data_IF_719052026062
#
_entry.id   IF_719052026062
#
_cell.length_a   1.000
_cell.length_b   1.000
_cell.length_c   1.000
_cell.angle_alpha   90.00
_cell.angle_beta   90.00
_cell.angle_gamma   90.00
#
_symmetry.space_group_name_H-M   'P 1'
#
loop_
_entity.id
_entity.type
_entity.pdbx_description
1 polymer ?
#
# COMPACT_ATOMS: atom_id res chain seq x y z
N UNK A 1 -1.62 6.07 -0.11
CA UNK A 1 -1.79 4.83 0.99
C UNK A 1 -1.39 5.21 2.52
N UNK A 2 -2.22 4.40 3.03
CA UNK A 2 -2.77 4.73 4.51
C UNK A 2 -2.89 2.88 4.96
N UNK A 3 -2.33 2.87 6.66
CA UNK A 3 -3.12 2.06 7.41
C UNK A 3 -4.49 2.31 8.12
N UNK A 4 -5.56 1.74 8.10
CA UNK A 4 -6.36 2.61 8.72
C UNK A 4 -7.06 1.32 9.75
N UNK A 5 -7.36 1.93 11.12
CA UNK A 5 -7.55 1.17 11.82
C UNK A 5 -9.13 1.46 12.58
N UNK A 6 -10.44 0.65 12.78
CA UNK A 6 -11.13 0.90 14.06
C UNK A 6 -11.52 -0.10 15.05
N UNK A 7 -11.84 0.48 16.03
CA UNK A 7 -11.84 -0.50 17.75
C UNK A 7 -12.64 -0.28 17.76
N UNK A 8 -13.61 -1.34 18.09
CA UNK A 8 -15.18 -0.74 18.96
C UNK A 8 -15.21 -2.04 20.41
N UNK A 9 -15.28 -1.91 21.97
CA UNK A 9 -15.93 -2.75 22.30
C UNK A 9 -17.47 -2.80 22.93
N UNK A 10 -18.24 -3.57 22.83
CA UNK A 10 -19.39 -3.68 23.23
C UNK A 10 -19.79 -3.90 25.40
N UNK A 11 -18.07 -4.15 25.74
CA UNK A 11 -18.06 -4.47 26.91
C UNK A 11 -17.55 -3.25 27.56
N UNK A 12 -18.25 -2.62 28.52
CA UNK A 12 -18.04 -1.18 29.24
C UNK A 12 -16.37 -1.47 29.91
N UNK A 13 -16.16 -2.66 30.77
CA UNK A 13 -15.06 -3.17 31.32
C UNK A 13 -13.63 -3.23 30.58
N UNK A 14 -13.82 -3.17 28.83
CA UNK A 14 -12.62 -3.02 28.23
C UNK A 14 -12.49 -2.08 27.40
N UNK A 15 -12.47 -0.76 27.86
CA UNK A 15 -12.26 0.55 27.27
C UNK A 15 -10.57 0.83 27.06
N UNK A 16 -9.88 0.22 28.31
CA UNK A 16 -8.62 0.35 28.24
C UNK A 16 -7.83 -0.56 27.32
N UNK A 17 -8.47 -1.43 27.01
CA UNK A 17 -8.44 -3.04 25.72
C UNK A 17 -8.53 -2.22 24.68
N UNK A 18 -9.19 -1.55 24.36
CA UNK A 18 -9.65 -0.81 23.03
C UNK A 18 -8.51 -0.39 21.98
N UNK A 19 -7.66 1.08 23.33
CA UNK A 19 -6.93 2.00 22.81
C UNK A 19 -5.93 1.13 22.33
N UNK A 20 -5.26 -0.59 24.10
CA UNK A 20 -4.49 -1.01 23.32
C UNK A 20 -4.18 -2.03 22.02
N UNK A 21 -5.59 -2.83 21.92
CA UNK A 21 -5.51 -3.38 20.46
C UNK A 21 -5.24 -2.28 19.41
N UNK A 22 -5.96 -0.82 19.32
CA UNK A 22 -5.64 0.04 18.33
C UNK A 22 -4.26 -0.04 18.40
N UNK A 23 -3.71 0.60 19.05
CA UNK A 23 -2.25 1.06 19.01
C UNK A 23 -1.39 -0.34 18.40
N UNK A 24 -1.67 -1.33 18.95
CA UNK A 24 -0.99 -3.01 18.79
C UNK A 24 -0.88 -2.95 16.96
N UNK A 25 -2.39 -3.19 16.92
CA UNK A 25 -2.81 -3.42 15.22
C UNK A 25 -2.36 -1.91 14.24
N UNK A 26 -1.84 -1.06 14.78
CA UNK A 26 -1.24 0.38 14.26
C UNK A 26 0.13 0.12 14.25
N UNK A 27 0.56 -0.64 15.16
CA UNK A 27 2.37 -1.35 15.26
C UNK A 27 2.31 -2.32 13.62
N UNK A 28 1.51 -2.79 13.67
CA UNK A 28 1.69 -4.58 13.16
C UNK A 28 1.18 -3.64 11.49
N UNK A 29 0.47 -2.44 11.42
CA UNK A 29 0.59 -2.09 10.06
C UNK A 29 1.23 -1.16 9.83
N UNK A 30 2.81 -0.80 10.29
CA UNK A 30 3.44 -0.05 10.21
C UNK A 30 4.35 0.36 8.84
N UNK A 31 4.69 -1.34 7.80
CA UNK A 31 4.44 -1.38 6.21
C UNK A 31 3.68 -0.71 5.42
N UNK A 32 2.52 -0.45 5.80
CA UNK A 32 1.70 0.77 5.20
C UNK A 32 1.96 1.98 5.56
N UNK A 33 2.83 2.83 6.47
CA UNK A 33 3.19 4.15 6.47
C UNK A 33 4.01 4.30 7.94
N UNK A 34 4.99 4.93 8.23
CA UNK A 34 5.80 5.18 9.32
C UNK A 34 6.02 6.56 9.71
N UNK A 35 5.52 7.10 8.99
CA UNK A 35 6.34 8.95 8.76
C UNK A 35 5.43 9.43 9.39
N UNK A 36 3.69 9.25 9.47
CA UNK A 36 3.00 10.25 10.26
C UNK A 36 2.02 8.64 10.83
N UNK A 37 1.68 8.88 12.24
CA UNK A 37 0.64 8.35 13.19
C UNK A 37 -0.28 9.31 13.52
N UNK A 38 -1.72 8.87 13.71
CA UNK A 38 -2.54 9.36 14.45
C UNK A 38 -3.71 8.36 15.06
N UNK A 39 -3.90 8.06 16.66
CA UNK A 39 -4.90 7.75 17.25
C UNK A 39 -6.15 8.63 17.73
N UNK A 40 -7.09 8.54 17.77
CA UNK A 40 -8.56 9.14 18.30
C UNK A 40 -9.35 8.53 18.99
N UNK A 41 -9.50 8.74 20.44
CA UNK A 41 -10.71 7.75 21.07
C UNK A 41 -11.53 8.75 21.98
N UNK A 42 -12.85 8.77 21.34
CA UNK A 42 -13.75 9.66 22.09
C UNK A 42 -13.47 10.79 21.60
N UNK A 43 -13.25 11.87 22.35
CA UNK A 43 -13.07 12.97 22.34
C UNK A 43 -11.97 13.96 22.21
N UNK A 44 -10.87 13.14 22.27
CA UNK A 44 -8.72 12.92 22.25
C UNK A 44 -8.76 12.69 21.29
N UNK A 45 -7.49 13.31 20.56
CA UNK A 45 -6.26 12.29 19.50
C UNK A 45 -4.82 12.78 20.69
N UNK A 46 -4.15 11.78 20.01
CA UNK A 46 -2.82 11.98 19.93
C UNK A 46 -2.31 11.67 18.75
N UNK A 47 -0.89 12.29 18.52
CA UNK A 47 -0.69 12.10 17.02
C UNK A 47 0.74 11.51 17.12
N UNK A 48 1.66 11.60 16.24
CA UNK A 48 3.64 11.67 16.05
C UNK A 48 3.81 11.16 14.88
N UNK A 49 4.94 11.19 14.68
CA UNK A 49 5.89 10.67 13.70
C UNK A 49 6.97 9.93 13.57
N UNK A 50 6.98 9.43 12.55
CA UNK A 50 7.96 8.20 13.12
C UNK A 50 7.39 6.67 13.54
N UNK A 51 8.66 5.79 13.63
CA UNK A 51 8.01 4.57 14.19
C UNK A 51 7.09 4.20 15.13
N UNK A 52 6.06 3.51 15.79
CA UNK A 52 5.35 2.99 16.98
C UNK A 52 6.67 1.98 17.76
N UNK A 53 6.75 2.24 18.52
CA UNK A 53 8.08 1.26 19.62
C UNK A 53 7.41 0.12 19.88
N UNK A 54 8.43 -0.97 20.12
CA UNK A 54 7.99 -2.22 20.67
C UNK A 54 6.50 -2.24 22.03
N UNK A 55 5.61 -3.29 21.85
CA UNK A 55 4.99 -3.68 22.75
C UNK A 55 4.63 -3.27 24.12
N UNK A 56 5.62 -3.63 24.83
CA UNK A 56 6.49 -2.73 26.09
C UNK A 56 6.08 -1.37 26.55
N UNK A 57 6.64 -0.85 25.27
CA UNK A 57 6.77 0.96 25.50
C UNK A 57 5.89 1.75 24.90
N UNK A 58 4.58 1.00 24.33
CA UNK A 58 3.79 1.74 23.15
C UNK A 58 2.80 2.08 24.11
N UNK A 59 2.69 1.95 25.07
CA UNK A 59 1.23 2.88 26.01
C UNK A 59 1.73 4.13 26.75
N UNK A 60 3.59 3.67 27.18
CA UNK A 60 4.08 5.01 27.79
C UNK A 60 4.60 5.58 26.50
N UNK A 61 4.89 5.65 25.66
CA UNK A 61 5.58 5.82 24.64
C UNK A 61 4.66 7.16 24.25
N UNK A 62 4.03 7.43 23.70
CA UNK A 62 2.44 8.15 22.75
C UNK A 62 1.79 8.78 23.92
N UNK A 63 1.84 8.40 25.22
CA UNK A 63 0.53 9.03 26.02
C UNK A 63 -0.72 8.33 26.07
N UNK A 64 -0.80 7.22 25.72
CA UNK A 64 -2.03 6.50 25.43
C UNK A 64 -2.69 6.35 26.86
N UNK A 65 -2.22 6.13 27.84
CA UNK A 65 -2.64 5.91 28.57
C UNK A 65 -3.89 7.31 29.57
N UNK A 66 -3.25 8.36 28.16
CA UNK A 66 -4.40 9.21 28.62
C UNK A 66 -5.70 9.14 27.73
N UNK A 67 -5.52 8.31 26.55
CA UNK A 67 -6.77 7.92 25.99
C UNK A 67 -7.28 6.50 26.22
N UNK A 68 -8.93 6.68 26.56
CA UNK A 68 -9.99 6.03 27.60
C UNK A 68 -10.98 6.03 26.16
N UNK A 69 -11.61 4.78 26.17
CA UNK A 69 -13.15 5.05 25.51
C UNK A 69 -13.38 3.40 24.50
N UNK A 70 -14.32 3.31 24.72
CA UNK A 70 -15.28 2.11 23.81
C UNK A 70 -15.00 2.22 22.49
N UNK A 71 -14.24 2.69 21.78
CA UNK A 71 -14.18 3.31 20.45
C UNK A 71 -13.28 4.11 19.88
N UNK A 72 -12.29 3.42 18.72
CA UNK A 72 -11.16 4.06 18.76
C UNK A 72 -10.72 4.13 17.56
N UNK A 73 -10.06 5.09 16.56
CA UNK A 73 -9.85 5.37 15.50
C UNK A 73 -8.36 5.44 15.13
N UNK A 74 -7.59 4.85 14.56
CA UNK A 74 -6.24 4.87 14.50
C UNK A 74 -5.90 4.98 12.43
N UNK A 75 -4.91 5.81 12.27
CA UNK A 75 -4.34 6.01 11.12
C UNK A 75 -2.70 5.79 11.12
N UNK A 76 -2.13 5.95 9.63
CA UNK A 76 -0.91 5.14 9.58
C UNK A 76 -0.72 6.17 8.53
N UNK A 77 0.57 6.62 7.78
CA UNK A 77 1.02 7.22 6.09
C UNK A 77 2.25 7.45 6.02
N UNK A 78 2.60 7.15 4.56
CA UNK A 78 4.45 7.44 4.66
C UNK A 78 4.38 9.37 4.61
N UNK A 79 3.44 9.81 4.27
CA UNK A 79 3.97 11.37 4.23
C UNK A 79 2.54 12.22 3.93
N UNK A 80 1.57 12.32 4.27
CA UNK A 80 0.92 13.37 4.68
C UNK A 80 -0.40 12.91 5.52
N UNK A 81 -0.88 13.54 6.54
CA UNK A 81 -2.35 12.72 7.09
C UNK A 81 -3.18 13.26 6.05
N UNK A 82 -4.03 11.62 5.88
CA UNK A 82 -5.39 11.35 5.43
C UNK A 82 -6.37 11.32 6.50
N UNK A 83 -6.23 12.21 7.91
CA UNK A 83 -7.38 12.09 8.65
C UNK A 83 -7.23 13.47 9.21
N UNK A 84 -8.46 13.83 9.04
CA UNK A 84 -9.51 14.87 9.81
C UNK A 84 -10.04 14.66 11.26
N UNK A 85 -9.67 15.26 12.51
CA UNK A 85 -10.50 15.65 13.28
C UNK A 85 -11.32 17.35 13.75
N UNK A 86 -12.08 16.76 13.94
CA UNK A 86 -13.15 18.42 14.50
C UNK A 86 -14.70 18.07 15.01
N UNK A 87 -14.43 18.06 16.26
CA UNK A 87 -15.75 18.56 16.83
C UNK A 87 -16.10 17.03 17.13
N UNK A 88 -15.38 16.46 18.04
CA UNK A 88 -15.78 15.29 18.35
C UNK A 88 -16.07 13.99 16.78
N UNK A 89 -15.42 14.26 15.48
CA UNK A 89 -15.35 13.55 14.81
C UNK A 89 -14.22 13.42 14.21
N UNK A 90 -14.18 12.63 14.06
CA UNK A 90 -12.48 11.51 13.14
C UNK A 90 -12.51 11.04 11.60
N UNK A 91 -12.13 11.18 11.48
CA UNK A 91 -12.08 10.87 9.86
C UNK A 91 -10.78 10.37 9.23
N UNK A 92 -10.51 8.81 8.76
CA UNK A 92 -9.29 8.25 7.97
C UNK A 92 -9.67 7.54 6.71
N UNK A 93 -8.58 8.09 6.08
CA UNK A 93 -8.72 7.63 4.13
C UNK A 93 -7.87 6.38 3.71
N UNK A 94 -7.96 5.39 3.44
CA UNK A 94 -6.87 4.66 2.46
C UNK A 94 -7.61 4.64 1.33
N UNK A 95 -6.67 5.32 0.46
CA UNK A 95 -7.31 5.97 -1.33
C UNK A 95 -6.99 7.11 -1.34
N UNK A 96 -7.81 7.65 -2.33
CA UNK A 96 -7.90 9.27 -2.70
C UNK A 96 -9.00 9.57 -3.77
N UNK A 97 -9.54 11.06 -3.67
CA UNK A 97 -10.78 11.55 -4.18
C UNK A 97 -10.21 11.78 -5.21
N UNK A 98 -11.49 11.47 -6.30
CA UNK A 98 -12.11 11.96 -8.22
C UNK A 98 -12.93 12.77 -8.04
N UNK A 99 -12.78 13.47 -9.37
CA UNK A 99 -13.86 14.53 -9.62
C UNK A 99 -14.06 15.50 -8.37
N UNK A 100 -13.03 15.94 -8.06
CA UNK A 100 -13.34 16.79 -6.64
C UNK A 100 -13.88 18.43 -7.15
N UNK A 101 -13.20 18.60 -8.22
CA UNK A 101 -13.31 20.08 -8.96
C UNK A 101 -14.63 20.67 -8.64
N UNK A 102 -15.36 20.14 -8.61
CA UNK A 102 -16.98 20.45 -8.73
C UNK A 102 -17.38 20.32 -6.77
N UNK A 103 -16.85 20.02 -6.64
CA UNK A 103 -17.56 19.78 -4.83
C UNK A 103 -17.81 21.49 -4.35
N UNK A 104 -17.00 22.48 -4.59
CA UNK A 104 -17.72 23.63 -4.75
C UNK A 104 -18.70 24.52 -5.09
N UNK A 105 -19.31 23.64 -6.10
CA UNK A 105 -20.72 23.53 -6.47
C UNK A 105 -21.19 23.61 -5.33
N UNK A 106 -21.39 22.61 -4.62
CA UNK A 106 -22.36 21.91 -3.44
C UNK A 106 -22.89 22.67 -2.55
N UNK A 107 -23.93 22.73 -2.30
CA UNK A 107 -25.09 23.64 -1.36
C UNK A 107 -24.27 24.16 -0.18
N UNK A 108 -23.84 23.12 0.01
CA UNK A 108 -23.84 22.69 1.56
C UNK A 108 -22.52 23.31 2.23
N UNK A 109 -20.99 23.86 1.11
CA UNK A 109 -19.91 24.69 0.99
C UNK A 109 -20.07 25.50 0.82
N UNK A 110 -20.89 26.66 0.94
CA UNK A 110 -20.60 28.20 0.84
C UNK A 110 -19.23 28.90 1.04
N UNK A 111 -18.77 29.79 1.44
CA UNK A 111 -17.43 29.72 1.36
C UNK A 111 -16.36 29.50 1.49
N UNK A 112 -16.52 28.28 1.97
CA UNK A 112 -15.14 27.06 2.51
C UNK A 112 -14.42 26.75 1.22
N UNK A 113 -14.13 27.61 0.54
CA UNK A 113 -13.23 27.48 -0.52
C UNK A 113 -11.73 27.12 -0.35
N UNK A 114 -11.40 27.30 0.59
CA UNK A 114 -10.01 27.07 0.98
C UNK A 114 -9.63 25.60 1.76
N UNK A 115 -10.92 24.72 2.27
CA UNK A 115 -11.07 23.85 2.47
C UNK A 115 -10.23 22.72 1.47
N UNK A 116 -9.33 21.72 2.35
CA UNK A 116 -9.12 20.46 1.39
C UNK A 116 -10.67 19.69 1.09
N UNK A 117 -9.97 18.57 -0.14
CA UNK A 117 -10.96 18.14 -0.47
C UNK A 117 -11.72 16.82 0.68
N UNK A 118 -10.91 16.29 0.89
CA UNK A 118 -10.79 15.70 1.86
C UNK A 118 -12.04 16.04 3.31
N UNK A 119 -11.89 17.10 3.70
CA UNK A 119 -12.98 17.93 4.69
C UNK A 119 -14.57 18.13 3.63
N UNK A 120 -14.20 18.55 2.64
CA UNK A 120 -15.65 18.85 1.54
C UNK A 120 -16.13 17.34 1.90
N UNK A 121 -15.67 16.55 1.07
CA UNK A 121 -16.32 15.06 1.47
C UNK A 121 -16.80 14.48 2.74
N UNK A 122 -15.69 14.86 3.63
CA UNK A 122 -16.42 14.33 4.92
C UNK A 122 -17.46 15.58 5.69
N UNK A 123 -17.39 16.44 5.06
CA UNK A 123 -18.85 17.13 5.74
C UNK A 123 -19.93 16.87 4.90
N UNK A 124 -19.73 16.58 3.77
CA UNK A 124 -21.33 16.12 2.86
C UNK A 124 -21.47 14.66 3.38
N UNK A 125 -20.55 13.84 3.39
CA UNK A 125 -21.14 12.41 3.76
C UNK A 125 -21.58 12.64 5.03
N UNK A 126 -20.78 13.58 6.27
CA UNK A 126 -21.30 13.38 7.82
C UNK A 126 -23.08 14.18 7.65
N UNK A 127 -23.20 14.90 6.66
CA UNK A 127 -24.87 15.79 6.26
C UNK A 127 -25.38 15.14 6.14
N UNK A 128 -25.17 14.14 4.98
CA UNK A 128 -26.56 13.26 4.82
C UNK A 128 -26.56 11.93 5.36
N UNK A 129 -25.23 11.37 5.91
CA UNK A 129 -25.61 10.21 7.08
C UNK A 129 -26.38 10.46 8.17
N UNK A 130 -26.09 11.88 8.92
CA UNK A 130 -25.97 11.40 10.21
C UNK A 130 -27.27 12.81 10.35
N UNK A 131 -27.21 13.68 9.36
CA UNK A 131 -28.23 15.21 9.89
C UNK A 131 -29.37 14.23 9.32
N UNK A 132 -29.42 14.65 7.64
CA UNK A 132 -30.33 13.66 6.67
C UNK A 132 -31.15 12.44 6.95
N UNK A 133 -30.09 11.19 7.69
CA UNK A 133 -30.52 10.39 7.97
C UNK A 133 -30.65 9.42 6.68
N UNK A 134 -30.14 9.69 5.81
CA UNK A 134 -30.13 9.21 4.26
C UNK A 134 -28.51 8.18 3.77
N UNK A 135 -28.84 7.21 4.46
CA UNK A 135 -27.22 6.36 4.16
C UNK A 135 -26.93 6.01 3.00
N UNK A 136 -28.40 5.87 1.92
CA UNK A 136 -28.76 5.38 0.79
C UNK A 136 -27.60 6.83 -0.20
N UNK A 137 -28.54 8.06 -0.15
CA UNK A 137 -27.11 9.19 -0.93
C UNK A 137 -26.13 8.78 -0.43
N UNK A 138 -25.97 9.10 1.09
CA UNK A 138 -23.97 9.28 1.49
C UNK A 138 -23.57 8.09 0.94
N UNK A 139 -23.50 7.29 0.65
CA UNK A 139 -22.86 5.62 0.07
C UNK A 139 -22.90 6.21 -1.44
N UNK A 140 -23.86 6.66 -1.94
CA UNK A 140 -23.88 6.91 -3.35
C UNK A 140 -23.02 8.39 -4.02
N UNK A 141 -23.19 8.98 -2.51
CA UNK A 141 -21.90 10.09 -2.86
C UNK A 141 -20.35 9.87 -2.62
N UNK A 142 -20.03 9.04 -1.50
CA UNK A 142 -18.94 8.25 -1.45
C UNK A 142 -18.73 8.09 -2.93
N UNK A 143 -18.93 6.89 -3.38
CA UNK A 143 -18.73 5.71 -4.73
C UNK A 143 -18.60 6.84 -5.65
N UNK A 144 -19.26 7.71 -6.20
CA UNK A 144 -18.64 8.67 -6.64
C UNK A 144 -17.48 8.96 -6.90
N UNK A 145 -17.11 9.61 -5.78
CA UNK A 145 -15.58 10.62 -5.32
C UNK A 145 -14.43 9.83 -4.79
N UNK A 146 -15.02 8.49 -4.15
CA UNK A 146 -13.77 8.42 -3.31
C UNK A 146 -13.12 6.46 -4.46
N UNK A 147 -11.82 6.28 -4.31
CA UNK A 147 -10.92 4.95 -4.74
C UNK A 147 -10.63 4.86 -3.45
N UNK A 148 -10.92 3.84 -2.94
CA UNK A 148 -10.83 3.40 -1.28
C UNK A 148 -11.19 3.50 -0.43
N UNK A 149 -11.12 3.34 0.83
CA UNK A 149 -12.22 3.05 2.35
C UNK A 149 -11.65 4.35 2.55
N UNK A 150 -13.12 4.88 4.03
CA UNK A 150 -13.50 5.64 4.66
C UNK A 150 -13.85 5.15 5.76
N UNK A 151 -13.38 5.40 7.02
CA UNK A 151 -13.52 5.28 8.00
C UNK A 151 -13.91 7.23 8.71
N UNK A 152 -15.05 6.85 9.54
CA UNK A 152 -15.59 8.19 10.20
C UNK A 152 -16.47 7.52 11.79
N UNK A 153 -15.37 8.18 12.87
CA UNK A 153 -15.49 8.14 14.19
C UNK A 153 -16.29 9.10 14.88
N UNK A 154 -17.22 8.79 14.92
CA UNK A 154 -18.18 9.37 15.81
C UNK A 154 -17.82 9.35 17.35
N UNK A 155 -18.24 9.68 18.54
CA UNK A 155 -18.36 9.36 19.93
C UNK A 155 -18.19 7.94 20.16
N UNK A 156 -19.14 7.56 20.23
CA UNK A 156 -19.58 5.95 20.65
C UNK A 156 -19.57 5.20 18.68
N UNK A 157 -19.87 5.60 17.91
CA UNK A 157 -19.58 4.61 16.75
C UNK A 157 -18.53 5.06 15.42
N UNK A 158 -18.31 3.77 14.48
CA UNK A 158 -17.38 3.91 13.56
C UNK A 158 -18.34 4.06 12.71
N UNK A 159 -18.03 4.33 11.52
CA UNK A 159 -19.00 4.15 9.93
C UNK A 159 -18.06 3.86 9.39
N UNK A 160 -17.65 2.61 8.40
CA UNK A 160 -17.02 2.45 7.31
C UNK A 160 -17.64 2.13 6.39
N UNK A 161 -16.89 2.65 4.64
CA UNK A 161 -17.15 2.42 3.86
C UNK A 161 -16.27 1.85 3.09
N UNK A 162 -16.62 0.59 2.12
CA UNK A 162 -15.44 0.30 1.55
C UNK A 162 -15.90 0.52 -0.11
N UNK A 163 -15.35 1.32 -0.78
CA UNK A 163 -15.91 1.65 -2.20
C UNK A 163 -16.49 0.74 -3.24
N UNK A 164 -17.28 0.73 -4.14
CA UNK A 164 -18.05 -0.02 -4.59
C UNK A 164 -17.39 -1.45 -5.70
N UNK A 165 -16.10 -0.50 -5.97
CA UNK A 165 -14.86 -1.09 -7.31
C UNK A 165 -13.83 -2.08 -6.46
N UNK A 166 -14.10 -2.16 -5.07
CA UNK A 166 -13.13 -2.76 -4.17
C UNK A 166 -12.14 -2.50 -4.15
N UNK A 167 -11.57 -1.02 -4.76
CA UNK A 167 -10.39 -0.47 -4.71
C UNK A 167 -9.48 -0.54 -3.85
N UNK A 168 -9.03 -0.35 -2.44
CA UNK A 168 -8.47 -1.20 -1.68
C UNK A 168 -9.74 -2.12 -0.74
N UNK A 169 -8.58 -3.39 -0.02
CA UNK A 169 -8.78 -4.12 1.12
C UNK A 169 -9.22 -3.32 2.09
N UNK A 170 -10.62 -3.76 2.29
CA UNK A 170 -10.72 -3.77 3.90
C UNK A 170 -11.27 -4.74 4.86
N UNK A 171 -10.87 -5.30 6.22
CA UNK A 171 -11.24 -6.49 6.53
C UNK A 171 -12.00 -5.87 7.58
N UNK A 172 -13.04 -6.78 8.21
CA UNK A 172 -13.51 -6.74 10.00
C UNK A 172 -13.48 -7.72 10.71
N UNK A 173 -13.12 -7.53 12.41
CA UNK A 173 -12.84 -9.02 12.81
C UNK A 173 -13.79 -8.74 14.05
N UNK A 174 -13.94 -9.84 14.94
CA UNK A 174 -14.57 -9.85 16.06
C UNK A 174 -14.09 -11.25 16.78
N UNK A 175 -13.68 -10.92 18.32
CA UNK A 175 -13.62 -12.31 19.18
C UNK A 175 -14.79 -12.72 19.26
N UNK A 176 -14.46 -14.17 20.04
CA UNK A 176 -15.96 -15.39 19.97
C UNK A 176 -16.82 -15.03 20.59
N UNK A 177 -16.50 -13.62 21.44
CA UNK A 177 -17.53 -13.11 22.62
C UNK A 177 -18.66 -12.18 22.02
N UNK A 178 -18.31 -11.44 20.97
CA UNK A 178 -18.75 -10.44 19.88
C UNK A 178 -18.65 -9.34 20.44
N UNK A 179 -17.74 -9.15 21.65
CA UNK A 179 -17.36 -7.95 22.64
C UNK A 179 -16.45 -6.92 22.54
N UNK A 180 -15.79 -7.22 20.88
CA UNK A 180 -14.57 -6.53 20.56
C UNK A 180 -14.66 -6.52 19.14
N UNK A 181 -14.28 -5.63 18.25
CA UNK A 181 -14.48 -5.51 17.10
C UNK A 181 -13.50 -4.55 16.39
N UNK A 182 -13.03 -4.99 15.13
CA UNK A 182 -11.86 -4.47 14.59
C UNK A 182 -12.23 -4.27 13.07
N UNK A 183 -11.80 -2.81 12.82
CA UNK A 183 -11.43 -2.82 11.46
C UNK A 183 -10.63 -2.70 11.11
N UNK A 184 -9.87 -2.88 9.33
CA UNK A 184 -8.10 -2.57 9.24
C UNK A 184 -8.60 -2.69 7.78
N UNK A 185 -7.46 -2.35 7.17
CA UNK A 185 -6.99 -2.29 5.76
C UNK A 185 -6.68 -3.77 5.43
N UNK A 186 -5.96 -4.79 6.02
CA UNK A 186 -5.64 -5.72 5.82
C UNK A 186 -5.80 -6.95 7.14
N UNK A 187 -5.72 -8.03 6.77
CA UNK A 187 -6.21 -9.15 7.83
C UNK A 187 -4.81 -9.89 8.59
N UNK A 188 -3.08 -8.83 7.84
CA UNK A 188 -1.80 -9.49 8.83
C UNK A 188 -2.19 -9.73 9.88
N UNK A 189 -2.96 -8.93 10.49
CA UNK A 189 -3.05 -8.67 12.24
C UNK A 189 -3.59 -9.76 12.55
N UNK A 190 -3.87 -11.21 12.01
CA UNK A 190 -4.53 -12.27 12.42
C UNK A 190 -3.38 -12.55 13.13
N UNK A 191 -1.93 -12.78 12.73
CA UNK A 191 -0.89 -13.51 13.83
C UNK A 191 -0.55 -13.30 14.93
N UNK A 192 -1.13 -11.94 15.29
CA UNK A 192 -0.87 -11.52 16.58
C UNK A 192 -2.05 -11.42 16.98
N UNK A 193 -2.83 -10.98 16.51
CA UNK A 193 -4.58 -10.85 17.19
C UNK A 193 -5.56 -12.23 17.05
N UNK A 194 -4.83 -13.45 17.20
CA UNK A 194 -5.00 -14.63 17.22
C UNK A 194 -6.44 -14.91 18.18
N UNK A 195 -7.37 -14.69 19.04
CA UNK A 195 -8.65 -14.32 19.47
C UNK A 195 -9.53 -13.28 18.10
N UNK A 196 -9.13 -13.05 17.46
CA UNK A 196 -9.95 -12.05 16.71
C UNK A 196 -10.40 -13.49 14.77
N UNK A 197 -11.05 -13.48 14.68
CA UNK A 197 -11.52 -13.95 13.39
C UNK A 197 -11.92 -13.08 12.30
N UNK A 198 -11.21 -12.73 11.15
CA UNK A 198 -11.04 -11.83 10.26
C UNK A 198 -12.31 -12.25 9.09
N UNK A 199 -13.04 -11.51 8.01
CA UNK A 199 -13.58 -11.41 7.48
C UNK A 199 -13.51 -10.33 6.22
N UNK A 200 -13.28 -10.26 4.86
CA UNK A 200 -13.37 -9.39 4.23
C UNK A 200 -14.86 -8.47 4.49
N UNK A 201 -14.55 -7.39 4.16
CA UNK A 201 -16.10 -6.10 3.68
C UNK A 201 -16.20 -6.38 2.75
N UNK A 202 -17.23 -6.51 2.31
CA UNK A 202 -17.99 -6.61 0.86
C UNK A 202 -17.94 -5.02 -0.05
N UNK A 203 -16.87 -5.17 -0.99
CA UNK A 203 -17.45 -3.80 -1.94
C UNK A 203 -18.48 -3.27 -1.96
N UNK A 204 -18.54 -2.14 -1.43
CA UNK A 204 -19.80 -1.15 -1.59
C UNK A 204 -20.66 -1.13 -0.38
N UNK A 205 -20.32 -2.20 0.83
CA UNK A 205 -20.57 -2.10 1.77
C UNK A 205 -20.50 -0.57 2.82
N UNK A 206 -21.71 0.15 3.60
CA UNK A 206 -21.27 0.62 4.43
C UNK A 206 -21.84 0.17 5.93
N UNK A 207 -20.79 0.04 7.08
CA UNK A 207 -20.76 -0.71 8.08
C UNK A 207 -20.82 0.05 9.36
N UNK A 208 -22.02 0.28 10.08
CA UNK A 208 -21.76 1.10 11.42
C UNK A 208 -21.00 -0.33 12.49
N UNK A 209 -20.29 0.71 13.21
CA UNK A 209 -19.33 -0.18 14.21
C UNK A 209 -19.92 0.91 15.40
N UNK A 210 -20.44 0.06 16.82
CA UNK A 210 -20.80 0.93 17.94
C UNK A 210 -20.59 0.09 18.93
N UNK A 211 -20.01 0.78 20.12
CA UNK A 211 -20.23 0.42 21.69
C UNK A 211 -21.68 -0.53 22.38
N UNK A 212 -22.69 -0.25 21.18
CA UNK A 212 -23.79 -0.28 21.84
C UNK A 212 -24.17 -1.75 21.15
N UNK A 213 -24.09 -1.81 20.11
CA UNK A 213 -24.70 -2.67 18.38
C UNK A 213 -23.92 -3.41 18.48
N UNK A 214 -22.61 -3.41 18.68
CA UNK A 214 -21.56 -3.89 17.84
C UNK A 214 -21.75 -3.66 15.95
N UNK A 215 -21.91 -4.45 15.44
CA UNK A 215 -21.38 -4.39 13.74
C UNK A 215 -22.99 -4.42 13.20
N UNK A 216 -23.30 -3.71 12.13
CA UNK A 216 -24.75 -3.79 11.57
C UNK A 216 -23.83 -3.29 10.16
N UNK A 217 -24.56 -3.93 8.79
CA UNK A 217 -24.31 -3.59 7.88
C UNK A 217 -25.63 -2.58 7.61
N UNK A 218 -25.42 -1.06 7.14
CA UNK A 218 -26.27 0.24 7.11
C UNK A 218 -26.66 -0.08 5.38
N UNK A 219 -26.23 0.02 4.94
CA UNK A 219 -26.33 -0.13 3.42
C UNK A 219 -25.29 -0.83 2.63
N UNK A 220 -25.87 -1.34 1.06
CA UNK A 220 -24.90 -2.01 -0.18
C UNK A 220 -25.31 -1.69 -1.28
N UNK A 221 -24.43 -0.96 -1.80
CA UNK A 221 -24.30 -0.45 -2.99
C UNK A 221 -23.89 -1.85 -3.73
N UNK A 222 -25.08 -2.35 -4.80
CA UNK A 222 -24.92 -3.66 -6.06
C UNK A 222 -24.21 -3.40 -7.46
N UNK A 223 -22.47 -3.28 -7.15
CA UNK A 223 -21.81 -3.10 -8.70
C UNK A 223 -20.85 -4.19 -8.91
N UNK A 224 -21.00 -4.41 -10.23
CA UNK A 224 -20.93 -5.63 -10.71
C UNK A 224 -19.00 -5.73 -10.90
N UNK A 225 -18.89 -4.53 -11.36
CA UNK A 225 -17.09 -4.10 -12.18
C UNK A 225 -15.79 -3.93 -11.09
N UNK A 226 -15.12 -4.73 -10.32
CA UNK A 226 -14.34 -4.48 -9.79
C UNK A 226 -12.75 -3.69 -10.39
N UNK A 227 -12.28 -3.28 -10.26
CA UNK A 227 -11.49 -2.11 -10.38
C UNK A 227 -10.05 -2.07 -9.18
N UNK A 228 -9.67 -2.97 -8.67
CA UNK A 228 -8.73 -3.32 -7.60
C UNK A 228 -7.49 -2.33 -7.75
N UNK A 229 -6.64 -2.34 -6.93
CA UNK A 229 -5.24 -1.69 -7.01
C UNK A 229 -4.42 -2.71 -7.15
N UNK A 230 -3.65 -2.87 -8.11
CA UNK A 230 -2.88 -3.90 -8.28
C UNK A 230 -1.33 -3.68 -7.52
N UNK A 231 -1.00 -2.67 -6.81
CA UNK A 231 -0.37 -2.03 -6.13
C UNK A 231 -0.48 -3.04 -4.60
N UNK A 232 -1.55 -3.22 -4.16
CA UNK A 232 -2.02 -4.07 -2.97
C UNK A 232 -1.67 -5.38 -2.87
N UNK A 233 -0.97 -6.38 -4.24
CA UNK A 233 -0.83 -7.48 -4.58
C UNK A 233 0.81 -7.62 -4.61
N UNK A 234 1.29 -6.16 -5.13
CA UNK A 234 2.90 -6.52 -5.67
C UNK A 234 3.51 -6.10 -4.58
N UNK A 235 2.98 -4.79 -3.80
CA UNK A 235 3.61 -4.54 -2.64
C UNK A 235 3.05 -4.38 -0.86
N UNK A 236 1.96 -3.44 -1.18
CA UNK A 236 1.76 -2.76 0.07
C UNK A 236 1.15 -3.43 0.95
N UNK A 237 0.59 -4.66 0.51
CA UNK A 237 0.05 -5.43 1.38
C UNK A 237 0.89 -6.52 2.21
N UNK A 238 0.71 -7.05 2.98
CA UNK A 238 1.42 -8.14 3.93
C UNK A 238 1.62 -8.99 3.24
N UNK A 239 2.89 -9.49 3.21
CA UNK A 239 3.11 -11.07 2.86
C UNK A 239 2.38 -11.98 2.84
N UNK A 240 1.88 -12.06 4.53
CA UNK A 240 0.59 -12.69 5.12
C UNK A 240 -0.14 -12.23 5.07
N UNK A 241 -0.73 -11.54 4.79
CA UNK A 241 -2.20 -10.79 4.14
C UNK A 241 -2.76 -12.07 3.36
N UNK A 242 -4.22 -11.98 3.24
CA UNK A 242 -5.38 -12.42 1.89
C UNK A 242 -6.19 -11.29 1.62
N UNK A 243 -6.38 -10.75 0.39
CA UNK A 243 -7.24 -9.87 -0.44
C UNK A 243 -8.29 -11.12 -1.04
N UNK A 244 -9.74 -10.39 -0.57
CA UNK A 244 -10.55 -11.30 -1.19
C UNK A 244 -10.69 -12.67 -1.56
N UNK A 245 -10.08 -13.25 -0.14
CA UNK A 245 -9.69 -14.84 -0.45
C UNK A 245 -8.32 -15.34 -0.96
N UNK A 246 -7.50 -14.46 -1.33
CA UNK A 246 -5.96 -14.71 -2.03
C UNK A 246 -5.14 -14.15 -1.28
N UNK A 247 -4.16 -15.26 -1.29
CA UNK A 247 -2.98 -15.30 -0.35
C UNK A 247 -2.29 -14.20 -1.09
N UNK A 248 -1.52 -13.17 -0.23
CA UNK A 248 -0.62 -12.22 -1.18
C UNK A 248 1.00 -13.24 -1.26
N UNK A 249 1.37 -13.45 -0.51
CA UNK A 249 2.31 -14.53 -0.39
C UNK A 249 2.43 -15.17 -2.38
N UNK A 250 1.11 -15.95 -2.07
CA UNK A 250 1.06 -17.14 -3.59
C UNK A 250 1.08 -16.14 -4.53
N UNK A 251 0.67 -15.00 -4.46
CA UNK A 251 0.04 -13.90 -5.79
C UNK A 251 1.39 -13.95 -6.35
N UNK A 252 2.30 -12.91 -5.50
CA UNK A 252 3.38 -12.55 -5.58
C UNK A 252 4.19 -13.86 -6.42
N UNK A 253 4.06 -15.08 -5.69
CA UNK A 253 5.08 -15.89 -6.26
C UNK A 253 4.76 -16.23 -7.54
N UNK A 254 3.30 -16.09 -8.18
CA UNK A 254 2.75 -16.78 -9.18
C UNK A 254 2.85 -15.52 -10.05
N UNK A 255 2.96 -13.72 -9.94
CA UNK A 255 3.68 -13.14 -10.65
C UNK A 255 5.32 -13.50 -11.00
N UNK A 256 5.78 -13.61 -10.31
CA UNK A 256 7.35 -14.71 -10.72
C UNK A 256 7.27 -15.06 -11.47
N UNK A 257 6.76 -16.46 -11.68
CA UNK A 257 6.74 -17.57 -12.64
C UNK A 257 5.79 -16.71 -13.90
N UNK A 258 4.89 -16.18 -13.90
CA UNK A 258 4.14 -15.56 -15.74
C UNK A 258 5.22 -14.45 -16.11
N UNK A 259 6.30 -13.95 -15.10
CA UNK A 259 7.66 -12.89 -15.70
C UNK A 259 8.35 -14.19 -16.12
N UNK A 260 8.86 -15.15 -15.53
CA UNK A 260 10.10 -16.04 -15.80
C UNK A 260 9.51 -16.59 -16.97
N UNK A 261 8.26 -17.15 -17.37
CA UNK A 261 7.79 -17.90 -18.54
C UNK A 261 7.53 -16.92 -20.05
N UNK A 262 7.49 -15.48 -19.10
CA UNK A 262 7.61 -14.43 -20.60
C UNK A 262 9.67 -14.59 -21.26
N UNK A 263 10.23 -13.74 -20.02
CA UNK A 263 11.46 -13.34 -20.15
C UNK A 263 12.53 -15.20 -20.69
N UNK A 264 12.50 -16.05 -19.72
CA UNK A 264 12.90 -16.96 -20.49
C UNK A 264 13.24 -17.27 -22.12
N UNK A 265 12.38 -17.24 -22.49
CA UNK A 265 12.53 -17.23 -24.65
C UNK A 265 13.63 -16.20 -24.87
N UNK A 266 14.38 -15.08 -24.37
CA UNK A 266 15.38 -14.43 -24.51
C UNK A 266 16.23 -13.69 -23.72
N UNK A 267 16.21 -13.81 -22.88
CA UNK A 267 16.73 -13.41 -21.30
C UNK A 267 17.13 -14.60 -21.27
N UNK A 268 19.21 -13.93 -20.91
CA UNK A 268 20.31 -14.74 -20.67
C UNK A 268 20.95 -14.90 -19.54
N UNK A 269 20.79 -15.06 -17.86
CA UNK A 269 21.27 -14.65 -16.88
C UNK A 269 20.99 -16.32 -16.31
N UNK A 270 22.42 -16.25 -15.09
CA UNK A 270 22.98 -17.41 -14.29
C UNK A 270 22.59 -17.12 -12.98
N UNK A 271 21.83 -16.25 -12.41
CA UNK A 271 20.79 -16.30 -11.16
C UNK A 271 20.20 -15.22 -10.81
N UNK A 272 18.90 -14.98 -10.35
CA UNK A 272 17.76 -13.99 -10.02
C UNK A 272 17.77 -13.65 -8.47
N UNK A 273 18.03 -12.30 -8.37
CA UNK A 273 17.77 -11.76 -6.86
C UNK A 273 17.08 -11.02 -6.22
N UNK A 274 16.34 -11.39 -5.10
CA UNK A 274 15.25 -9.98 -4.28
C UNK A 274 16.00 -8.89 -4.61
N UNK A 275 15.33 -7.84 -4.93
CA UNK A 275 15.03 -6.41 -4.54
C UNK A 275 14.27 -6.53 -2.95
N UNK A 276 15.29 -6.96 -1.19
CA UNK A 276 14.62 -7.49 -0.41
C UNK A 276 14.11 -6.03 0.28
N UNK A 277 12.32 -6.36 0.83
CA UNK A 277 12.12 -8.25 1.14
C UNK A 277 10.72 -8.44 1.03
N UNK A 278 10.13 -7.73 0.32
CA UNK A 278 8.49 -7.70 -0.28
C UNK A 278 8.54 -8.41 -1.66
N UNK A 279 9.76 -8.53 -2.46
CA UNK A 279 9.77 -9.14 -3.99
C UNK A 279 10.46 -10.63 -3.51
N UNK A 280 10.99 -11.03 -2.62
CA UNK A 280 11.41 -12.95 -2.30
C UNK A 280 10.27 -13.42 -2.58
N UNK A 281 8.83 -13.55 -2.83
CA UNK A 281 8.02 -14.56 -2.68
C UNK A 281 8.22 -14.10 -4.58
N UNK A 282 7.94 -13.19 -5.16
CA UNK A 282 8.32 -13.17 -6.59
C UNK A 282 9.92 -13.81 -6.86
N UNK A 283 10.93 -13.56 -6.53
CA UNK A 283 12.19 -14.12 -6.92
C UNK A 283 11.60 -15.48 -6.58
N UNK A 284 11.22 -16.12 -5.88
CA UNK A 284 11.30 -17.63 -5.28
C UNK A 284 10.22 -18.27 -6.24
N UNK A 285 9.63 -17.66 -6.87
CA UNK A 285 8.42 -18.33 -8.31
C UNK A 285 9.50 -17.70 -9.66
N UNK A 286 9.81 -16.54 -10.26
CA UNK A 286 10.46 -16.66 -10.72
C UNK A 286 11.85 -18.01 -11.20
N UNK A 287 13.06 -17.83 -9.85
CA UNK A 287 13.47 -18.79 -10.01
C UNK A 287 13.40 -19.96 -10.23
N UNK A 288 12.30 -20.50 -9.80
CA UNK A 288 11.82 -22.00 -9.76
C UNK A 288 11.36 -22.12 -11.59
N UNK A 289 10.69 -20.94 -11.92
CA UNK A 289 9.83 -21.67 -13.14
C UNK A 289 11.01 -20.97 -14.07
N UNK A 290 12.15 -20.06 -14.19
CA UNK A 290 13.59 -19.69 -14.98
C UNK A 290 14.33 -21.78 -14.85
N UNK A 291 14.55 -21.65 -13.79
CA UNK A 291 15.45 -23.26 -13.92
C UNK A 291 14.67 -24.25 -14.26
N UNK A 292 13.44 -24.35 -14.74
CA UNK A 292 12.69 -25.41 -16.27
C UNK A 292 13.19 -25.61 -17.21
N UNK A 293 13.70 -24.29 -17.55
CA UNK A 293 13.98 -24.34 -18.91
C UNK A 293 15.81 -23.36 -18.91
N UNK A 294 16.75 -23.38 -18.07
CA UNK A 294 18.03 -23.28 -18.11
C UNK A 294 18.32 -24.27 -16.82
N UNK A 295 18.79 -25.22 -17.47
CA UNK A 295 19.71 -25.86 -16.08
C UNK A 295 20.38 -25.49 -15.41
N UNK A 296 21.33 -24.80 -15.82
CA UNK A 296 22.60 -24.39 -15.28
C UNK A 296 22.28 -22.85 -14.65
N UNK A 297 20.90 -22.30 -14.36
CA UNK A 297 20.50 -20.91 -13.59
C UNK A 297 20.99 -21.22 -11.68
N UNK A 298 21.29 -20.39 -10.94
CA UNK A 298 21.85 -20.81 -9.57
C UNK A 298 19.98 -19.97 -9.16
N UNK A 299 19.72 -20.57 -8.03
CA UNK A 299 18.47 -20.02 -7.33
C UNK A 299 19.47 -20.21 -5.65
N UNK A 300 19.78 -18.91 -5.44
CA UNK A 300 20.70 -17.99 -4.15
C UNK A 300 19.75 -16.47 -4.20
N UNK A 301 20.45 -15.94 -2.76
CA UNK A 301 20.57 -15.03 -2.43
C UNK A 301 21.61 -13.86 -2.49
N UNK A 302 21.62 -13.28 -3.54
CA UNK A 302 23.13 -12.57 -3.18
C UNK A 302 22.59 -10.96 -2.65
N UNK A 303 21.57 -10.84 -2.39
CA UNK A 303 21.05 -9.11 -2.37
C UNK A 303 20.68 -9.59 -0.40
N UNK A 304 21.09 -9.28 0.30
CA UNK A 304 20.51 -9.26 1.44
C UNK A 304 20.01 -7.85 1.84
N UNK A 305 19.12 -7.66 2.23
CA UNK A 305 18.57 -6.17 3.27
C UNK A 305 19.14 -6.34 5.13
N UNK A 306 19.49 -5.42 5.24
CA UNK A 306 20.21 -5.22 7.20
C UNK A 306 19.08 -5.63 7.47
N UNK A 307 18.75 -6.74 8.52
CA UNK A 307 17.80 -6.71 9.40
C UNK A 307 17.21 -5.31 10.29
N UNK A 308 18.13 -4.96 10.82
CA UNK A 308 18.59 -3.95 11.78
C UNK A 308 18.26 -2.45 11.53
N UNK A 309 18.19 -2.22 10.20
CA UNK A 309 18.17 -0.86 9.19
C UNK A 309 16.26 -0.80 9.52
N UNK A 310 15.98 0.15 10.13
CA UNK A 310 15.22 0.55 10.29
C UNK A 310 14.33 1.65 9.12
N UNK A 311 15.08 2.33 8.98
CA UNK A 311 15.76 3.54 7.77
C UNK A 311 14.23 3.53 6.83
N UNK A 312 13.33 4.27 6.81
CA UNK A 312 12.54 4.60 5.87
C UNK A 312 13.23 4.97 4.20
N UNK A 313 13.24 4.59 3.51
CA UNK A 313 14.06 4.82 2.14
C UNK A 313 13.30 6.03 1.71
N UNK A 314 12.94 7.31 2.23
CA UNK A 314 12.17 8.08 1.43
C UNK A 314 13.04 9.57 2.10
N UNK A 315 14.60 9.56 2.03
CA UNK A 315 15.34 10.59 1.78
C UNK A 315 14.84 11.34 0.85
N UNK A 316 14.86 12.79 0.78
CA UNK A 316 14.55 13.90 -0.58
C UNK A 316 15.62 14.27 -1.09
N UNK A 317 16.05 13.66 -1.76
CA UNK A 317 17.38 14.07 -2.57
C UNK A 317 16.91 15.37 -3.63
N UNK A 318 17.27 16.30 -2.79
CA UNK A 318 17.32 17.81 -3.66
C UNK A 318 18.95 17.53 -4.43
N UNK A 319 18.94 18.00 -5.63
CA UNK A 319 20.35 17.69 -6.55
C UNK A 319 21.40 18.63 -5.87
N UNK A 320 21.44 18.81 -4.92
CA UNK A 320 22.42 19.81 -3.72
C UNK A 320 23.04 18.66 -3.03
N UNK A 321 22.54 17.80 -2.66
CA UNK A 321 22.80 16.38 -1.63
C UNK A 321 23.47 15.57 -2.38
N UNK A 322 23.20 15.59 -3.37
CA UNK A 322 24.03 14.79 -4.15
C UNK A 322 25.22 14.33 -4.82
N UNK A 323 25.80 15.56 -4.37
CA UNK A 323 27.49 15.05 -4.92
C UNK A 323 28.42 15.41 -3.67
N UNK A 324 27.84 15.13 -2.32
CA UNK A 324 29.23 15.54 -1.56
C UNK A 324 28.55 14.28 -0.61
N UNK A 325 27.43 13.19 -0.52
CA UNK A 325 26.79 12.57 0.60
C UNK A 325 26.63 10.97 0.40
N UNK A 326 27.95 10.56 -0.57
CA UNK A 326 28.45 8.95 -0.91
C UNK A 326 28.36 8.26 0.46
N UNK A 327 28.31 9.48 1.24
CA UNK A 327 29.32 8.13 2.69
C UNK A 327 28.24 8.54 3.95
N UNK A 328 27.35 9.61 4.20
CA UNK A 328 26.92 9.51 5.33
C UNK A 328 25.09 10.11 5.63
N UNK A 329 24.46 9.27 5.17
CA UNK A 329 22.63 9.24 5.43
C UNK A 329 22.43 7.95 5.36
N UNK A 330 22.10 6.93 6.42
CA UNK A 330 21.54 6.36 6.60
C UNK A 330 20.03 5.57 5.41
N UNK A 331 20.92 5.40 4.61
CA UNK A 331 20.65 4.56 3.59
C UNK A 331 20.12 2.81 3.71
N UNK A 332 18.86 2.55 3.23
CA UNK A 332 19.00 1.08 3.74
C UNK A 332 20.16 0.23 3.16
N UNK A 333 20.86 -0.20 4.25
CA UNK A 333 21.95 -1.07 4.11
C UNK A 333 21.52 -2.20 3.57
N UNK A 334 22.13 -2.66 2.52
CA UNK A 334 22.17 -3.88 1.45
C UNK A 334 23.50 -4.38 1.60
N UNK A 335 23.41 -6.14 1.84
CA UNK A 335 24.48 -6.76 2.09
C UNK A 335 24.94 -7.35 0.61
N UNK A 336 25.88 -7.51 -0.32
CA UNK A 336 25.74 -8.54 -1.24
C UNK A 336 26.34 -8.95 -1.39
N UNK A 337 26.34 -10.52 -1.26
CA UNK A 337 27.02 -11.84 -1.08
C UNK A 337 28.07 -11.93 -2.60
N UNK A 338 29.22 -11.23 -2.62
CA UNK A 338 30.20 -11.26 -3.97
C UNK A 338 30.30 -12.75 -4.41
N UNK A 339 30.69 -13.88 -3.59
CA UNK A 339 30.74 -15.21 -4.33
C UNK A 339 29.62 -15.73 -5.04
N UNK A 340 28.71 -15.20 -4.85
CA UNK A 340 27.15 -15.73 -5.34
C UNK A 340 26.49 -14.99 -6.73
N UNK A 341 27.75 -13.78 -6.61
CA UNK A 341 27.26 -12.67 -7.91
C UNK A 341 28.20 -12.17 -8.70
N UNK A 342 29.33 -12.35 -8.23
CA UNK A 342 30.78 -12.20 -9.19
C UNK A 342 31.27 -12.46 -10.46
N UNK A 343 31.49 -11.71 -11.70
CA UNK A 343 31.44 -12.56 -12.77
C UNK A 343 30.34 -13.10 -13.36
N UNK A 344 28.88 -13.09 -12.26
CA UNK A 344 27.42 -13.91 -13.41
C UNK A 344 26.81 -12.49 -14.08
N UNK A 345 26.08 -12.89 -14.93
CA UNK A 345 24.99 -12.40 -15.53
C UNK A 345 23.80 -12.89 -14.22
N UNK A 346 23.56 -11.77 -14.10
CA UNK A 346 22.36 -12.12 -12.83
C UNK A 346 20.89 -11.01 -13.16
N UNK A 347 20.07 -11.36 -12.64
CA UNK A 347 18.85 -10.39 -12.35
C UNK A 347 17.93 -9.97 -11.14
N UNK A 348 17.80 -8.77 -11.27
CA UNK A 348 17.45 -8.26 -10.14
C UNK A 348 15.87 -7.97 -9.99
N UNK A 349 14.99 -8.64 -9.61
CA UNK A 349 13.42 -8.89 -9.15
C UNK A 349 13.19 -7.76 -8.30
N UNK A 350 13.07 -6.69 -9.03
CA UNK A 350 12.02 -5.44 -8.59
C UNK A 350 10.67 -5.37 -8.27
N UNK A 351 9.91 -4.69 -7.65
CA UNK A 351 8.40 -4.61 -7.75
C UNK A 351 8.17 -3.63 -8.31
N UNK A 352 8.69 -2.59 -8.22
CA UNK A 352 8.62 -1.22 -8.98
C UNK A 352 9.26 -0.03 -8.92
N UNK A 353 9.89 1.38 -9.80
CA UNK A 353 10.50 1.88 -9.84
C UNK A 353 9.59 2.90 -10.09
N UNK A 354 10.01 3.69 -8.92
CA UNK A 354 9.60 5.31 -8.91
C UNK A 354 10.54 6.22 -9.49
N UNK A 355 11.39 6.78 -8.43
CA UNK A 355 12.56 7.84 -8.74
C UNK A 355 13.64 7.42 -9.35
N UNK A 356 13.82 5.94 -8.83
CA UNK A 356 15.03 5.22 -9.42
C UNK A 356 16.23 5.49 -8.29
N UNK A 357 16.22 5.88 -7.29
CA UNK A 357 17.43 6.16 -6.22
C UNK A 357 17.85 4.82 -5.90
N UNK A 358 16.57 3.95 -5.19
CA UNK A 358 16.99 2.80 -4.47
C UNK A 358 17.78 1.66 -5.41
N UNK A 359 17.22 1.91 -6.66
CA UNK A 359 17.68 1.04 -7.63
C UNK A 359 19.42 1.53 -8.15
N UNK A 360 19.46 2.60 -8.34
CA UNK A 360 20.82 2.97 -8.55
C UNK A 360 21.82 2.73 -7.55
N UNK A 361 21.41 2.66 -6.37
CA UNK A 361 22.29 2.29 -5.25
C UNK A 361 22.21 0.83 -5.56
N UNK A 362 21.63 0.15 -5.64
CA UNK A 362 21.47 -1.49 -6.24
C UNK A 362 22.42 -1.40 -6.86
N UNK A 363 22.50 -1.16 -7.77
CA UNK A 363 23.06 -1.06 -9.40
C UNK A 363 24.98 -0.69 -8.94
N UNK A 364 24.91 0.32 -7.95
CA UNK A 364 26.18 1.12 -8.05
C UNK A 364 26.98 -0.76 -7.11
N UNK A 365 26.32 -0.84 -5.75
CA UNK A 365 26.69 -2.13 -5.31
C UNK A 365 27.29 -3.58 -6.23
N UNK A 366 26.47 -3.76 -7.01
CA UNK A 366 26.63 -4.73 -8.12
C UNK A 366 27.47 -4.88 -8.69
N UNK A 367 27.95 -3.43 -9.49
CA UNK A 367 29.35 -3.14 -10.08
C UNK A 367 30.36 -3.18 -9.48
N UNK A 368 30.45 -2.66 -8.33
CA UNK A 368 31.36 -2.88 -7.49
C UNK A 368 31.84 -4.15 -6.87
N UNK A 369 30.92 -5.13 -6.64
CA UNK A 369 31.20 -6.14 -6.62
C UNK A 369 31.40 -7.70 -7.53
N UNK A 370 31.38 -6.34 -9.03
CA UNK A 370 32.13 -7.43 -10.25
C UNK A 370 31.33 -8.47 -10.70
N UNK A 371 30.01 -7.79 -11.17
CA UNK A 371 28.61 -8.80 -11.83
C UNK A 371 29.03 -8.34 -13.47
N UNK A 372 29.06 -9.36 -14.09
CA UNK A 372 29.21 -9.18 -15.79
C UNK A 372 28.31 -8.65 -16.22
N UNK A 373 26.73 -8.72 -15.83
CA UNK A 373 25.73 -8.52 -16.57
C UNK A 373 24.43 -8.09 -15.58
N UNK A 374 23.83 -6.90 -15.51
CA UNK A 374 22.49 -6.87 -14.31
C UNK A 374 21.14 -6.41 -15.52
N UNK A 375 20.33 -7.05 -15.48
CA UNK A 375 19.25 -7.34 -15.51
C UNK A 375 17.75 -6.77 -14.34
N UNK A 376 17.42 -5.98 -14.86
CA UNK A 376 16.34 -5.19 -13.71
C UNK A 376 15.00 -6.20 -14.26
N UNK A 377 14.24 -6.75 -13.72
CA UNK A 377 12.80 -7.42 -14.09
C UNK A 377 11.58 -6.48 -13.13
N UNK A 378 10.73 -5.76 -13.78
CA UNK A 378 10.15 -4.88 -12.65
C UNK A 378 8.80 -5.17 -12.54
N UNK A 379 8.76 -5.91 -11.85
CA UNK A 379 7.11 -6.45 -11.27
C UNK A 379 5.67 -6.01 -11.91
N UNK A 380 5.90 -4.40 -11.61
CA UNK A 380 5.02 -3.57 -11.74
C UNK A 380 4.98 -2.76 -12.84
N UNK A 381 3.80 -2.67 -13.54
CA UNK A 381 4.02 -1.66 -14.92
C UNK A 381 4.92 -0.45 -14.95
N UNK A 382 5.26 0.60 -15.94
CA UNK A 382 5.54 1.85 -15.57
C UNK A 382 5.07 3.18 -14.53
N UNK A 383 5.78 3.37 -13.60
CA UNK A 383 4.97 4.18 -12.17
C UNK A 383 5.08 5.53 -13.33
N UNK A 384 3.50 6.43 -13.88
CA UNK A 384 3.55 7.52 -14.04
C UNK A 384 2.53 8.37 -12.97
N UNK A 385 2.15 7.91 -12.12
CA UNK A 385 1.17 8.88 -11.48
C UNK A 385 1.34 8.26 -10.46
N UNK A 386 1.37 9.43 -9.20
CA UNK A 386 1.20 8.97 -7.64
C UNK A 386 0.45 8.04 -7.00
N UNK A 387 -0.72 7.96 -7.71
CA UNK A 387 -2.20 7.39 -7.39
C UNK A 387 -1.61 5.99 -7.60
N UNK A 388 -0.61 5.17 -8.86
CA UNK A 388 -0.77 3.61 -8.79
C UNK A 388 0.42 3.61 -7.78
N UNK A 389 1.05 4.58 -7.05
CA UNK A 389 1.92 4.26 -5.42
C UNK A 389 0.82 4.49 -4.04
N UNK A 390 0.14 5.11 -4.21
CA UNK A 390 -0.62 5.93 -3.07
C UNK A 390 -0.39 7.17 -2.58
N UNK A 391 0.13 8.52 -3.30
CA UNK A 391 0.29 9.69 -3.61
C UNK A 391 1.85 9.65 -2.92
N UNK A 392 2.60 9.09 -2.14
CA UNK A 392 3.44 9.58 -1.69
C UNK A 392 4.61 10.13 -2.31
N UNK A 393 4.36 9.70 -4.12
CA UNK A 393 5.57 10.14 -4.91
C UNK A 393 5.27 10.93 -5.89
N UNK A 394 4.93 12.60 -5.92
CA UNK A 394 4.50 13.15 -6.68
C UNK A 394 5.01 13.02 -8.21
N UNK A 395 4.02 12.76 -9.36
CA UNK A 395 4.36 12.42 -10.75
C UNK A 395 5.24 13.13 -11.27
N UNK A 396 5.73 14.12 -11.04
CA UNK A 396 7.28 14.78 -11.58
C UNK A 396 8.51 14.62 -10.95
N UNK A 397 8.27 13.69 -9.56
CA UNK A 397 9.46 12.90 -9.54
C UNK A 397 9.58 11.32 -9.97
N UNK A 398 8.46 11.13 -10.53
CA UNK A 398 8.27 9.83 -10.87
C UNK A 398 9.20 9.41 -12.54
N UNK A 399 10.28 8.63 -12.22
CA UNK A 399 11.03 8.63 -13.63
C UNK A 399 10.63 8.03 -15.01
N UNK A 400 9.89 7.35 -14.94
CA UNK A 400 8.83 7.08 -16.48
C UNK A 400 7.82 7.48 -16.25
N UNK A 401 7.65 8.77 -15.57
CA UNK A 401 6.53 9.78 -16.21
C UNK A 401 7.09 11.36 -16.97
N UNK A 402 8.65 11.18 -16.93
CA UNK A 402 9.44 11.77 -17.97
C UNK A 402 9.15 11.37 -20.04
N UNK A 403 8.65 10.23 -20.07
CA UNK A 403 8.61 10.01 -20.90
C UNK A 403 7.16 9.85 -21.25
N UNK A 404 6.10 9.89 -20.54
CA UNK A 404 4.27 10.01 -20.98
C UNK A 404 3.99 10.96 -21.95
N UNK A 405 4.12 10.43 -23.27
CA UNK A 405 3.51 11.06 -24.73
C UNK A 405 4.59 11.34 -25.49
N UNK A 406 6.29 10.76 -25.02
CA UNK A 406 7.35 10.81 -26.03
C UNK A 406 8.06 9.44 -26.19
N UNK A 407 7.19 8.60 -26.09
CA UNK A 407 6.90 7.25 -26.03
C UNK A 407 6.15 6.33 -26.48
N UNK A 408 5.91 5.13 -27.38
CA UNK A 408 4.58 4.53 -27.16
C UNK A 408 4.92 3.20 -27.07
N UNK A 409 5.99 2.24 -27.04
CA UNK A 409 6.38 1.43 -26.78
C UNK A 409 7.02 1.00 -25.29
N UNK A 410 7.28 -0.37 -24.89
CA UNK A 410 7.51 -0.53 -23.44
C UNK A 410 9.27 -0.61 -23.73
N UNK A 411 9.76 -1.04 -24.86
CA UNK A 411 10.93 -1.07 -25.37
C UNK A 411 11.87 0.35 -25.05
N UNK A 412 11.44 1.21 -25.25
CA UNK A 412 11.78 2.21 -25.24
C UNK A 412 11.47 3.19 -23.81
N UNK A 413 10.61 2.75 -23.31
CA UNK A 413 10.72 2.85 -21.76
C UNK A 413 12.31 2.14 -21.03
N UNK A 414 11.71 0.91 -20.73
CA UNK A 414 13.18 -0.04 -20.80
C UNK A 414 14.68 0.20 -20.98
N UNK A 415 14.91 1.05 -22.57
CA UNK A 415 16.10 1.52 -22.39
C UNK A 415 16.29 2.83 -21.76
N UNK A 416 15.49 3.85 -22.06
CA UNK A 416 15.63 5.17 -21.14
C UNK A 416 15.90 4.67 -19.57
N UNK A 417 14.70 3.88 -18.99
CA UNK A 417 15.19 3.71 -17.46
C UNK A 417 16.54 3.11 -17.81
N UNK A 418 17.21 2.10 -18.53
CA UNK A 418 17.94 1.32 -18.13
C UNK A 418 19.41 2.25 -18.28
N UNK A 419 19.23 3.40 -19.22
CA UNK A 419 20.51 4.07 -19.02
C UNK A 419 20.46 5.26 -17.53
N UNK A 420 19.17 5.35 -17.28
CA UNK A 420 19.27 6.25 -15.94
C UNK A 420 19.81 5.97 -14.63
N UNK A 421 18.96 4.13 -14.69
CA UNK A 421 19.61 3.41 -13.70
C UNK A 421 20.87 2.68 -13.35
N UNK A 422 21.62 2.59 -14.33
CA UNK A 422 23.00 2.07 -14.86
C UNK A 422 22.53 0.31 -14.88
N UNK A 423 21.49 -0.10 -15.27
CA UNK A 423 21.36 -1.18 -15.52
C UNK A 423 21.66 -1.66 -16.96
N UNK A 424 22.10 -2.95 -17.55
CA UNK A 424 22.22 -3.66 -18.77
C UNK A 424 20.99 -3.58 -19.83
N UNK A 425 20.00 -3.98 -19.21
CA UNK A 425 18.54 -4.67 -19.44
C UNK A 425 17.99 -4.20 -18.45
N UNK A 426 16.44 -3.25 -18.59
CA UNK A 426 15.40 -3.35 -18.20
C UNK A 426 14.03 -4.17 -18.73
N UNK A 427 13.28 -4.38 -17.29
CA UNK A 427 12.00 -4.98 -18.75
C UNK A 427 11.01 -5.17 -16.97
N UNK A 428 9.77 -3.93 -17.78
CA UNK A 428 8.63 -3.58 -17.26
C UNK A 428 7.66 -4.65 -17.79
N UNK A 429 6.90 -5.30 -16.27
CA UNK A 429 5.38 -6.31 -16.43
C UNK A 429 4.81 -5.61 -17.24
N UNK A 430 3.95 -6.02 -18.31
CA UNK A 430 2.36 -5.99 -18.75
C UNK A 430 1.46 -5.73 -17.68
N UNK A 431 0.31 -5.03 -17.87
CA UNK A 431 -0.61 -5.04 -17.05
C UNK A 431 -1.59 -6.64 -17.04
N UNK A 432 -1.27 -7.15 -18.64
CA UNK A 432 -1.65 -8.76 -18.72
C UNK A 432 -1.02 -9.62 -17.97
N UNK A 433 0.13 -9.30 -18.28
CA UNK A 433 1.08 -10.70 -17.44
C UNK A 433 1.20 -10.33 -16.17
N UNK A 434 1.08 -9.47 -15.57
CA UNK A 434 0.13 -9.24 -13.74
C UNK A 434 -0.81 -9.78 -13.67
N UNK A 435 -1.78 -9.14 -14.30
CA UNK A 435 -3.15 -9.71 -14.12
C UNK A 435 -2.80 -11.11 -14.31
N UNK A 436 -2.30 -12.01 -15.33
CA UNK A 436 -2.54 -13.36 -15.03
C UNK A 436 -1.82 -13.62 -13.61
N UNK A 437 -0.68 -13.32 -13.16
CA UNK A 437 -0.30 -13.11 -12.39
C UNK A 437 -0.78 -13.40 -10.74
N UNK A 438 -2.00 -12.54 -10.59
CA UNK A 438 -2.44 -11.77 -9.38
C UNK A 438 -3.79 -12.64 -9.76
N UNK A 439 -4.22 -13.84 -10.69
CA UNK A 439 -4.99 -14.24 -10.96
C UNK A 439 -6.72 -13.80 -11.12
N UNK A 440 -6.64 -12.53 -11.88
CA UNK A 440 -7.47 -11.34 -11.95
C UNK A 440 -7.92 -11.22 -13.19
N UNK A 441 -8.68 -10.78 -13.99
CA UNK A 441 -9.19 -10.31 -15.17
C UNK A 441 -8.24 -8.66 -15.43
N UNK A 442 -7.72 -8.95 -16.42
CA UNK A 442 -6.86 -7.31 -16.36
C UNK A 442 -7.59 -5.72 -15.84
N UNK A 443 -9.08 -5.89 -16.85
CA UNK A 443 -9.74 -5.17 -16.66
C UNK A 443 -10.60 -4.77 -15.12
N UNK A 444 -10.46 -5.85 -13.94
CA UNK A 444 -10.42 -5.94 -12.99
C UNK A 444 -9.58 -4.86 -12.04
N UNK A 445 -8.26 -4.40 -12.68
CA UNK A 445 -7.54 -3.67 -11.92
C UNK A 445 -7.22 -2.11 -12.74
N UNK A 446 -7.00 -1.90 -11.67
CA UNK A 446 -6.95 -0.32 -12.39
C UNK A 446 -5.18 0.20 -12.43
N UNK A 447 -4.90 0.75 -13.76
CA UNK A 447 -3.94 1.49 -14.28
C UNK A 447 -4.17 2.31 -14.74
N UNK A 448 -3.36 3.84 -15.00
CA UNK A 448 -3.63 4.86 -15.80
C UNK A 448 -3.62 4.52 -17.31
N UNK A 449 -4.38 5.38 -17.90
CA UNK A 449 -4.58 5.02 -19.69
C UNK A 449 -3.53 4.78 -20.02
N UNK A 450 -2.39 5.87 -20.02
CA UNK A 450 -1.37 5.62 -20.84
C UNK A 450 -0.58 4.13 -20.36
N UNK A 451 -0.80 3.98 -19.65
CA UNK A 451 -0.34 2.44 -18.94
C UNK A 451 -0.85 1.34 -19.71
N UNK A 452 -2.09 1.36 -19.58
CA UNK A 452 -3.38 0.61 -21.14
C UNK A 452 -2.61 0.27 -22.15
N UNK A 453 -2.27 1.25 -23.01
CA UNK A 453 -2.50 1.82 -24.35
C UNK A 453 -1.06 1.68 -24.47
N UNK A 454 0.00 1.76 -23.59
CA UNK A 454 1.77 1.23 -24.06
C UNK A 454 1.73 0.14 -24.78
N UNK A 455 2.73 0.03 -26.30
CA UNK A 455 2.75 -1.46 -26.61
C UNK A 455 3.53 -2.08 -25.72
N UNK A 456 3.07 -3.02 -25.31
CA UNK A 456 3.93 -4.11 -25.25
C UNK A 456 4.24 -5.43 -25.31
N UNK A 457 4.36 -5.49 -26.92
CA UNK A 457 4.51 -6.51 -27.99
C UNK A 457 6.31 -6.90 -28.02
N UNK A 458 7.08 -7.43 -27.70
CA UNK A 458 7.86 -7.72 -27.79
C UNK A 458 7.50 -8.88 -29.08
#
# INVERSE_FOLDING_TARGET
MAGIIGVASTDAKSNAKVVYVLAHSMRMLQHRGKAYWKISSNDKFIDGQGSLPADDHLLKFVGLEKLSGSVGLGYLSKRYPQFQSMNFISAALDGFFVDTEKLHLHPYIGTAREYDSLFKIYYIFTDLLLQKKRPDRAVDFLDRHLRGNLLLMTKNTIYAFRNSTGFKPLVMATNKRKSMYLLASENSLQSSLIDLKFKDVLPGQLIKLSDADGVEIIETLHYSNLMMDPFEFVRESNVAATINGKSIYQVRKNIGKEQANFVSKWLDIDSAHAEPDYTRPMTLGFSNEYHKHHENFDISEGVIKDRYDDSDHMIDFSEEVSKNKLLSTGRSLKFVVKELIENKRIAIIQGTIQTGSTVRETMYYLRDAGVKKISVIVTYPPTIDGRQVGLYTQNRDLIANKYVGQVSTIDQINEKIGKQIGADTVYYNSPAILAKGIGLPENNLWFPEWVRFLDYRN
#
